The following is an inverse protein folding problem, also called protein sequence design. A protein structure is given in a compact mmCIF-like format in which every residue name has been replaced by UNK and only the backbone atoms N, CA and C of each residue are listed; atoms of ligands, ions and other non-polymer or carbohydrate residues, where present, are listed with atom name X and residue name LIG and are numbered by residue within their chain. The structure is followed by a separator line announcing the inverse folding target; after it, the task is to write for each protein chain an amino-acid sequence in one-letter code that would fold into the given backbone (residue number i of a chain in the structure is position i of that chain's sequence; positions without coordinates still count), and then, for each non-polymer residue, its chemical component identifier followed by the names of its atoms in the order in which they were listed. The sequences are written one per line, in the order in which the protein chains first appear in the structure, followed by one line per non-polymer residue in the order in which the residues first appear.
data_IF_243318197302
#
_entry.id   IF_243318197302
#
_cell.length_a   1.000
_cell.length_b   1.000
_cell.length_c   1.000
_cell.angle_alpha   90.00
_cell.angle_beta   90.00
_cell.angle_gamma   90.00
#
_symmetry.space_group_name_H-M   'P 1'
#
loop_
_entity.id
_entity.type
_entity.pdbx_description
1 polymer ?
#
# COMPACT_ATOMS: atom_id res chain seq x y z
N UNK A 1 18.49 -9.17 -4.96
CA UNK A 1 19.64 -8.53 -5.19
C UNK A 1 19.56 -6.98 -4.78
N UNK A 2 18.62 -6.08 -5.22
CA UNK A 2 18.31 -4.70 -4.97
C UNK A 2 18.23 -4.87 -3.32
N UNK A 3 17.56 -5.54 -2.88
CA UNK A 3 17.03 -5.37 -1.66
C UNK A 3 18.33 -5.87 -0.74
N UNK A 4 19.15 -7.10 -0.79
CA UNK A 4 20.01 -7.25 -0.40
C UNK A 4 21.34 -5.93 -0.73
N UNK A 5 21.66 -5.32 -1.44
CA UNK A 5 22.41 -4.57 -1.84
C UNK A 5 22.34 -3.19 -0.84
N UNK A 6 20.94 -2.78 -0.83
CA UNK A 6 20.57 -1.70 0.14
C UNK A 6 20.79 -1.86 1.24
N UNK A 7 20.33 -3.34 1.81
CA UNK A 7 20.54 -3.47 3.25
C UNK A 7 22.33 -4.11 3.47
N UNK A 8 22.75 -4.66 2.77
CA UNK A 8 24.12 -5.00 3.31
C UNK A 8 25.49 -3.65 2.66
N UNK A 9 24.94 -2.67 1.78
CA UNK A 9 25.71 -1.31 1.65
C UNK A 9 25.49 -0.76 2.49
N UNK A 10 24.52 -0.26 2.38
CA UNK A 10 23.70 0.96 2.70
C UNK A 10 22.71 0.64 4.01
N UNK A 11 22.70 0.04 5.15
CA UNK A 11 21.96 -0.45 6.08
C UNK A 11 20.90 -0.15 5.96
N UNK A 12 19.96 -0.28 5.06
CA UNK A 12 18.49 0.11 4.82
C UNK A 12 18.23 -1.11 5.25
N UNK A 13 16.91 -0.86 6.40
CA UNK A 13 15.70 -2.19 6.68
C UNK A 13 14.69 -1.68 6.25
N UNK A 14 14.38 -0.71 6.24
CA UNK A 14 13.21 -0.45 5.62
C UNK A 14 12.84 0.17 4.19
N UNK A 15 11.90 -1.16 3.58
CA UNK A 15 11.88 -1.00 1.80
C UNK A 15 10.51 -1.09 1.12
N UNK A 16 10.20 0.48 0.36
CA UNK A 16 8.91 0.28 0.07
C UNK A 16 8.54 -0.42 -0.91
N UNK A 17 7.86 -1.36 -1.21
CA UNK A 17 7.72 -2.44 -2.72
C UNK A 17 6.65 -1.55 -3.87
N UNK A 18 6.90 -0.98 -4.99
CA UNK A 18 5.77 0.31 -5.42
C UNK A 18 5.78 -0.87 -7.09
N UNK A 19 4.44 -0.58 -7.42
CA UNK A 19 3.68 -0.72 -8.36
C UNK A 19 3.46 0.65 -8.96
N UNK A 20 4.41 1.26 -10.04
CA UNK A 20 4.21 2.31 -10.63
C UNK A 20 2.72 2.69 -11.48
N UNK A 21 2.48 1.89 -12.10
CA UNK A 21 1.78 2.09 -12.50
C UNK A 21 0.26 0.90 -12.83
N UNK A 22 0.44 0.35 -11.31
CA UNK A 22 -0.80 -0.05 -11.13
C UNK A 22 -0.91 -1.61 -11.62
N UNK A 23 -0.04 -2.25 -12.49
CA UNK A 23 -0.10 -3.21 -13.32
C UNK A 23 -0.05 -4.81 -12.85
N UNK A 24 0.42 -4.80 -11.33
CA UNK A 24 0.63 -5.91 -10.46
C UNK A 24 -0.57 -6.42 -10.08
N UNK A 25 -0.88 -8.28 -10.53
CA UNK A 25 -1.85 -8.60 -10.32
C UNK A 25 -1.59 -9.34 -8.81
N UNK A 26 -2.79 -9.12 -7.84
CA UNK A 26 -2.69 -9.96 -6.84
C UNK A 26 -1.43 -10.99 -6.89
N UNK A 27 -1.66 -11.87 -7.23
CA UNK A 27 -0.67 -13.30 -7.25
C UNK A 27 0.79 -12.62 -7.41
N UNK A 28 0.96 -11.99 -8.13
CA UNK A 28 2.63 -11.47 -8.30
C UNK A 28 3.15 -10.94 -6.73
N UNK A 29 1.90 -9.65 -6.27
CA UNK A 29 1.70 -9.03 -4.84
C UNK A 29 2.32 -10.26 -3.66
N UNK A 30 1.32 -11.24 -3.67
CA UNK A 30 1.80 -12.40 -2.83
C UNK A 30 2.91 -12.60 -3.22
N UNK A 31 2.99 -13.49 -4.29
CA UNK A 31 4.19 -14.29 -4.30
C UNK A 31 5.95 -13.39 -3.88
N UNK A 32 5.74 -12.15 -4.27
CA UNK A 32 7.05 -11.12 -4.10
C UNK A 32 7.16 -11.05 -2.71
N UNK A 33 6.02 -10.53 -1.55
CA UNK A 33 6.46 -10.22 -0.54
C UNK A 33 6.06 -11.02 0.21
N UNK A 34 6.14 -12.33 0.12
CA UNK A 34 6.67 -13.69 0.47
C UNK A 34 7.63 -14.10 0.35
N UNK A 35 7.86 -14.16 -0.32
CA UNK A 35 9.70 -14.33 -0.93
C UNK A 35 10.40 -13.21 -0.10
N UNK A 36 10.20 -12.02 -0.56
CA UNK A 36 11.45 -10.77 0.02
C UNK A 36 10.88 -10.87 1.65
N UNK A 37 10.10 -10.95 2.21
CA UNK A 37 9.81 -11.40 3.45
C UNK A 37 10.55 -11.91 4.23
N UNK A 38 10.57 -13.55 3.40
CA UNK A 38 11.23 -14.64 4.16
C UNK A 38 12.53 -14.78 4.00
N UNK A 39 13.41 -14.18 2.86
CA UNK A 39 14.86 -14.16 2.60
C UNK A 39 15.37 -13.00 3.42
N UNK A 40 14.34 -12.16 4.15
CA UNK A 40 15.39 -10.50 4.51
C UNK A 40 14.29 -10.36 5.65
N UNK A 41 14.57 -11.39 6.41
CA UNK A 41 13.49 -11.38 7.78
C UNK A 41 13.89 -10.22 8.81
N UNK A 42 14.66 -9.30 8.76
CA UNK A 42 15.59 -7.85 9.58
C UNK A 42 14.69 -7.05 8.13
N UNK A 43 14.39 -6.79 7.49
CA UNK A 43 13.65 -5.81 6.62
C UNK A 43 12.53 -5.98 6.68
N UNK A 44 11.82 -4.63 7.11
CA UNK A 44 10.49 -4.23 6.57
C UNK A 44 10.25 -3.77 5.47
N UNK A 45 9.57 -4.37 4.77
CA UNK A 45 8.87 -4.50 3.65
C UNK A 45 7.94 -3.86 3.64
N UNK A 46 7.56 -2.71 3.30
CA UNK A 46 6.22 -1.75 2.65
C UNK A 46 5.36 -1.90 1.39
N UNK A 47 4.23 -1.57 1.11
CA UNK A 47 3.32 -1.90 0.11
C UNK A 47 2.83 -0.67 -0.34
N UNK A 48 3.45 0.23 -1.45
CA UNK A 48 3.09 1.43 -1.96
C UNK A 48 2.43 0.51 -3.52
N UNK A 49 1.41 0.21 -3.29
CA UNK A 49 0.35 -0.18 -4.70
C UNK A 49 -0.26 0.68 -5.22
N UNK A 50 -0.26 1.11 -6.51
CA UNK A 50 -1.25 1.69 -7.52
C UNK A 50 -2.28 1.40 -7.32
N UNK A 51 -3.74 1.81 -7.43
CA UNK A 51 -4.83 0.69 -7.39
C UNK A 51 -6.15 1.46 -8.61
N UNK A 52 -7.20 0.68 -8.84
CA UNK A 52 -8.44 0.98 -9.18
C UNK A 52 -9.12 1.36 -8.20
N UNK A 53 -10.59 1.48 -8.09
CA UNK A 53 -11.91 1.63 -7.43
C UNK A 53 -12.54 -0.20 -7.23
N UNK A 54 -12.37 -0.74 -8.43
CA UNK A 54 -12.33 -2.14 -8.23
C UNK A 54 -11.47 -2.84 -7.62
N UNK A 55 -10.06 -2.88 -7.98
CA UNK A 55 -9.54 -3.89 -7.56
C UNK A 55 -8.48 -3.78 -6.30
N UNK A 56 -8.75 -2.23 -5.44
CA UNK A 56 -7.85 -2.05 -4.39
C UNK A 56 -7.58 -3.02 -3.22
N UNK A 57 -8.48 -3.79 -2.95
CA UNK A 57 -9.02 -4.52 -1.69
C UNK A 57 -8.15 -5.94 -1.92
N UNK A 58 -8.54 -6.61 -3.27
CA UNK A 58 -7.67 -7.80 -3.89
C UNK A 58 -6.45 -7.63 -3.39
N UNK A 59 -5.54 -6.41 -4.09
CA UNK A 59 -4.26 -6.22 -3.91
C UNK A 59 -3.43 -5.92 -2.35
N UNK A 60 -4.11 -4.94 -1.63
CA UNK A 60 -4.70 -5.13 -0.20
C UNK A 60 -4.25 -6.26 0.10
N UNK A 61 -5.02 -7.17 0.17
CA UNK A 61 -5.54 -8.67 0.55
C UNK A 61 -4.25 -9.71 0.64
N UNK A 62 -3.43 -9.31 -0.80
CA UNK A 62 -2.49 -10.34 -1.30
C UNK A 62 -1.39 -10.05 -0.86
N UNK A 63 -0.91 -8.78 -0.09
CA UNK A 63 -0.42 -8.09 0.31
C UNK A 63 0.01 -8.27 1.84
N UNK A 64 -1.13 -7.88 2.57
CA UNK A 64 -1.55 -8.49 3.64
C UNK A 64 -1.33 -10.35 4.11
N UNK A 65 -1.89 -11.33 3.25
CA UNK A 65 -1.77 -12.23 3.88
C UNK A 65 -0.10 -13.06 3.01
N UNK A 66 0.66 -12.14 2.51
CA UNK A 66 1.99 -12.92 2.43
C UNK A 66 3.27 -12.20 3.58
N UNK A 67 2.12 -11.09 4.49
CA UNK A 67 2.59 -11.14 5.88
C UNK A 67 3.30 -9.49 5.87
N UNK A 68 3.17 -8.52 4.70
CA UNK A 68 3.16 -7.08 5.21
C UNK A 68 2.27 -6.55 5.63
N UNK A 69 3.28 -5.35 6.61
CA UNK A 69 2.60 -4.46 7.68
C UNK A 69 2.49 -3.36 7.69
N UNK A 70 3.34 -2.75 6.67
CA UNK A 70 3.12 -1.33 6.21
C UNK A 70 2.50 -1.32 4.80
N UNK A 71 1.64 0.03 5.08
CA UNK A 71 1.00 0.46 3.85
C UNK A 71 1.38 1.88 3.16
N UNK A 72 1.39 2.00 2.39
CA UNK A 72 1.49 3.71 1.96
C UNK A 72 0.04 3.88 0.96
N UNK A 73 -0.74 5.20 1.36
CA UNK A 73 -1.72 4.98 1.00
C UNK A 73 -2.35 6.78 0.24
N UNK A 74 -2.96 7.38 0.09
CA UNK A 74 -3.79 8.81 -0.05
C UNK A 74 -5.35 8.64 0.18
N UNK A 75 -6.15 9.87 0.89
CA UNK A 75 -6.86 9.74 0.46
C UNK A 75 -7.81 9.92 -0.46
N UNK A 76 -8.91 9.21 -0.42
CA UNK A 76 -9.82 9.10 -2.02
C UNK A 76 -8.67 8.35 -2.60
N UNK A 77 -7.32 7.79 -2.62
CA UNK A 77 -6.60 7.43 -3.79
C UNK A 77 -5.88 7.93 -4.32
N UNK A 78 -5.80 9.45 -4.21
CA UNK A 78 -5.72 10.62 -4.98
C UNK A 78 -4.02 10.87 -5.13
N UNK A 79 -4.05 11.28 -6.40
CA UNK A 79 -2.55 10.95 -6.75
C UNK A 79 -2.52 9.94 -7.76
N UNK A 80 -1.74 9.48 -8.36
CA UNK A 80 -1.09 8.69 -9.57
C UNK A 80 -0.07 8.94 -10.27
N UNK A 81 0.47 7.82 -11.08
CA UNK A 81 1.62 8.03 -11.66
C UNK A 81 1.80 8.44 -12.75
N UNK A 82 1.81 10.06 -13.61
CA UNK A 82 1.80 10.29 -14.71
C UNK A 82 2.53 9.66 -15.62
N UNK A 83 2.89 8.69 -15.74
CA UNK A 83 3.27 7.81 -16.30
C UNK A 83 1.99 6.95 -16.85
N UNK A 84 1.16 6.51 -16.09
CA UNK A 84 0.16 5.96 -16.54
C UNK A 84 -1.16 6.33 -18.08
N UNK A 85 -0.40 5.85 -19.12
CA UNK A 85 -0.99 7.22 -20.66
C UNK A 85 -2.30 6.85 -20.43
N UNK A 86 -3.54 6.12 -20.19
CA UNK A 86 -4.46 5.97 -20.29
C UNK A 86 -5.57 5.88 -19.42
N UNK A 87 -5.36 5.38 -18.62
CA UNK A 87 -6.30 5.43 -17.33
C UNK A 87 -5.23 5.79 -15.56
N UNK A 88 -6.15 6.47 -15.48
CA UNK A 88 -5.25 7.37 -14.01
C UNK A 88 -5.53 6.22 -12.89
N UNK A 89 -4.10 5.06 -12.94
CA UNK A 89 -4.60 4.62 -11.81
C UNK A 89 -4.35 5.51 -10.65
N UNK A 90 -5.07 5.09 -9.49
CA UNK A 90 -5.16 6.26 -7.83
C UNK A 90 -4.12 5.21 -7.47
N UNK A 91 -3.69 5.97 -6.01
CA UNK A 91 -3.17 5.43 -4.85
C UNK A 91 -4.25 4.40 -4.32
N UNK A 92 -3.35 3.49 -3.12
CA UNK A 92 -4.73 3.06 -2.22
C UNK A 92 -5.42 3.83 -1.45
N UNK A 93 -6.52 3.79 -1.56
CA UNK A 93 -7.28 4.91 -0.89
C UNK A 93 -7.15 4.67 0.73
N UNK A 94 -6.89 5.67 1.58
CA UNK A 94 -6.59 5.12 2.95
C UNK A 94 -7.77 5.14 3.60
N UNK A 95 -8.83 5.81 3.42
CA UNK A 95 -9.82 5.51 4.47
C UNK A 95 -10.37 3.72 4.02
N UNK A 96 -10.62 3.68 2.95
CA UNK A 96 -11.19 2.63 2.61
C UNK A 96 -9.90 1.40 3.12
N UNK A 97 -8.56 1.31 3.16
CA UNK A 97 -8.05 0.45 3.76
C UNK A 97 -8.13 0.38 5.38
N UNK A 98 -8.10 1.45 5.74
CA UNK A 98 -8.12 1.84 7.52
C UNK A 98 -9.34 1.09 7.82
N UNK A 99 -11.15 1.56 7.44
CA UNK A 99 -11.42 0.64 7.34
C UNK A 99 -11.86 -0.78 7.40
N UNK A 100 -11.15 -1.39 6.35
CA UNK A 100 -11.05 -2.87 6.04
C UNK A 100 -9.98 -3.08 7.32
N UNK A 101 -9.08 -2.38 7.66
CA UNK A 101 -8.14 -3.33 9.04
C UNK A 101 -9.06 -3.08 10.27
N UNK A 102 -9.97 -2.03 10.18
CA UNK A 102 -10.76 -2.15 11.72
C UNK A 102 -11.33 -3.11 12.19
N UNK A 103 -11.56 -3.98 11.55
CA UNK A 103 -12.17 -5.22 11.65
C UNK A 103 -10.85 -6.29 12.18
N UNK A 104 -9.71 -5.95 11.48
CA UNK A 104 -8.91 -7.47 12.02
C UNK A 104 -7.63 -7.03 13.21
N UNK A 105 -7.53 -5.56 13.34
CA UNK A 105 -6.58 -5.30 13.93
C UNK A 105 -6.73 -4.16 15.25
N UNK A 106 -7.27 -4.98 16.14
CA UNK A 106 -8.12 -4.19 17.59
C UNK A 106 -7.28 -3.62 18.35
N UNK A 107 -5.59 -3.06 18.01
CA UNK A 107 -4.52 -2.21 18.55
C UNK A 107 -4.63 -1.27 17.72
N UNK A 108 -5.48 -0.75 16.63
CA UNK A 108 -5.24 0.74 15.95
C UNK A 108 -5.45 1.49 16.62
N UNK A 109 -5.05 2.92 17.32
CA UNK A 109 -5.33 3.49 17.35
C UNK A 109 -5.41 5.10 16.52
N UNK A 110 -6.57 4.63 15.55
CA UNK A 110 -6.88 5.25 14.85
C UNK A 110 -8.45 6.09 15.53
N UNK A 111 -8.18 7.23 15.34
CA UNK A 111 -9.29 7.58 15.14
C UNK A 111 -10.12 8.03 14.12
N UNK A 112 -10.95 7.43 14.24
CA UNK A 112 -12.03 7.43 12.97
C UNK A 112 -13.23 8.24 12.95
N UNK A 113 -13.45 9.33 13.73
CA UNK A 113 -13.76 10.51 13.93
C UNK A 113 -13.28 11.45 12.95
N UNK A 114 -11.73 11.78 13.38
CA UNK A 114 -10.90 12.40 12.99
C UNK A 114 -10.75 11.97 11.45
N UNK A 115 -10.95 11.14 10.79
CA UNK A 115 -10.36 10.02 9.68
C UNK A 115 -11.93 10.41 8.65
N UNK A 116 -12.85 10.09 9.38
CA UNK A 116 -13.85 10.44 8.26
C UNK A 116 -13.64 12.11 8.08
N UNK A 117 -13.48 13.44 8.86
CA UNK A 117 -13.45 14.79 9.19
C UNK A 117 -12.05 14.72 8.11
N UNK A 118 -11.19 14.36 7.55
CA UNK A 118 -10.12 14.25 6.82
C UNK A 118 -11.08 13.91 5.31
N UNK A 119 -11.37 12.40 5.37
CA UNK A 119 -12.27 12.45 4.05
C UNK A 119 -13.26 13.46 3.43
N UNK A 120 -14.04 14.41 4.48
CA UNK A 120 -14.82 15.43 3.79
C UNK A 120 -14.16 16.59 3.60
N UNK A 121 -12.86 16.65 3.91
CA UNK A 121 -12.01 17.74 3.73
C UNK A 121 -11.29 17.37 2.40
N UNK A 122 -11.12 16.40 2.28
CA UNK A 122 -10.38 16.04 1.07
C UNK A 122 -11.13 16.18 0.03
N UNK A 123 -12.56 15.33 0.07
CA UNK A 123 -13.58 15.34 -1.36
C UNK A 123 -14.07 16.83 -1.31
N UNK A 124 -13.45 18.01 -0.22
CA UNK A 124 -13.73 19.44 -0.96
C UNK A 124 -13.26 19.73 -1.39
N UNK A 125 -11.55 19.46 -1.61
CA UNK A 125 -10.48 20.02 -2.28
C UNK A 125 -9.84 19.55 -3.26
N UNK A 126 -10.58 18.14 -3.93
CA UNK A 126 -10.35 17.47 -5.22
C UNK A 126 -11.33 16.67 -5.16
N UNK A 127 -11.97 17.61 -6.37
CA UNK A 127 -13.27 17.19 -7.30
C UNK A 127 -13.11 16.66 -8.77
#
# INVERSE_FOLDING_TARGET
HWAEKLLNDFGINILSLSDTIGSSEPKIIEWLFSKLISEFPSVEFGAHLHTHAHNWQEKLEAAYKAGCKRYDGAMLGYGGCPMAKDDLVGNMPTERMMNHFKGINKGNKIDFQALNKSYDAASSIFH
#
